data_IF_400457408150
#
_entry.id   IF_400457408150
#
_cell.length_a   1.000
_cell.length_b   1.000
_cell.length_c   1.000
_cell.angle_alpha   90.00
_cell.angle_beta   90.00
_cell.angle_gamma   90.00
#
_symmetry.space_group_name_H-M   'P 1'
#
loop_
_entity.id
_entity.type
_entity.pdbx_description
1 polymer ?
#
# COMPACT_ATOMS: atom_id res chain seq x y z
N UNK A 1 -28.17 22.29 -35.66
CA UNK A 1 -28.39 22.36 -34.41
C UNK A 1 -26.74 22.49 -33.92
N UNK A 2 -26.10 23.69 -33.75
CA UNK A 2 -24.84 23.75 -32.98
C UNK A 2 -24.30 22.77 -32.07
N UNK A 3 -24.00 21.86 -32.30
CA UNK A 3 -23.43 21.49 -30.89
C UNK A 3 -22.46 22.37 -30.25
N UNK A 4 -22.46 22.53 -29.10
CA UNK A 4 -21.48 23.44 -27.99
C UNK A 4 -20.64 22.86 -27.92
N UNK A 5 -20.03 22.90 -28.89
CA UNK A 5 -18.14 22.03 -28.91
C UNK A 5 -17.14 22.48 -27.92
N UNK A 6 -17.50 24.12 -27.42
CA UNK A 6 -16.97 24.50 -26.58
C UNK A 6 -17.61 23.97 -24.78
N UNK A 7 -18.39 23.76 -24.84
CA UNK A 7 -18.88 22.71 -23.36
C UNK A 7 -18.59 21.83 -23.52
N UNK A 8 -18.59 20.80 -24.56
CA UNK A 8 -17.91 19.06 -24.90
C UNK A 8 -16.16 19.33 -24.60
N UNK A 9 -15.70 20.43 -24.94
CA UNK A 9 -14.32 20.25 -25.00
C UNK A 9 -14.00 20.47 -23.48
N UNK A 10 -14.74 21.44 -22.86
CA UNK A 10 -14.57 21.84 -21.56
C UNK A 10 -14.74 20.36 -20.43
N UNK A 11 -16.06 19.15 -20.80
CA UNK A 11 -16.21 18.15 -20.00
C UNK A 11 -14.73 17.16 -20.36
N UNK A 12 -14.33 17.12 -21.75
CA UNK A 12 -13.48 16.45 -22.04
C UNK A 12 -11.90 17.02 -21.32
N UNK A 13 -11.65 18.45 -20.96
CA UNK A 13 -10.72 18.89 -20.31
C UNK A 13 -10.22 18.15 -18.89
N UNK A 14 -11.60 18.59 -18.38
CA UNK A 14 -11.94 17.97 -16.73
C UNK A 14 -11.95 16.61 -16.94
N UNK A 15 -11.99 15.81 -17.63
CA UNK A 15 -12.25 14.27 -17.22
C UNK A 15 -10.84 13.95 -17.73
N UNK A 16 -10.09 14.55 -18.40
CA UNK A 16 -8.69 14.29 -18.75
C UNK A 16 -7.73 14.47 -17.35
N UNK A 17 -8.44 15.76 -16.49
CA UNK A 17 -7.39 16.11 -15.41
C UNK A 17 -7.43 15.39 -14.49
N UNK A 18 -9.02 14.39 -14.08
CA UNK A 18 -9.43 13.68 -13.62
C UNK A 18 -8.77 12.56 -13.55
N UNK A 19 -8.19 12.10 -14.74
CA UNK A 19 -8.41 10.69 -14.78
C UNK A 19 -6.66 10.85 -14.78
N UNK A 20 -5.20 12.23 -14.88
CA UNK A 20 -4.46 12.25 -14.64
C UNK A 20 -4.19 12.97 -13.28
N UNK A 21 -4.83 13.17 -12.39
CA UNK A 21 -4.56 12.89 -10.67
C UNK A 21 -4.93 11.25 -10.20
N UNK A 22 -6.18 11.08 -10.38
CA UNK A 22 -5.96 9.12 -10.09
C UNK A 22 -4.90 8.34 -10.47
N UNK A 23 -4.45 8.40 -11.67
CA UNK A 23 -3.25 8.12 -12.02
C UNK A 23 -1.93 8.59 -11.11
N UNK A 24 -2.00 9.85 -10.99
CA UNK A 24 -1.00 10.40 -10.00
C UNK A 24 -1.63 9.43 -8.60
N UNK A 25 -1.99 9.40 -8.14
CA UNK A 25 -2.37 8.72 -7.04
C UNK A 25 -2.15 7.34 -7.17
N UNK A 26 -2.42 6.64 -7.80
CA UNK A 26 -1.59 5.76 -8.12
C UNK A 26 -0.23 5.76 -7.84
N UNK A 27 0.40 5.88 -8.99
CA UNK A 27 1.87 6.47 -8.53
C UNK A 27 2.28 6.41 -6.85
N UNK A 28 1.52 7.74 -6.60
CA UNK A 28 1.75 7.91 -4.68
C UNK A 28 1.63 6.77 -4.05
N UNK A 29 0.52 6.06 -4.12
CA UNK A 29 0.45 5.03 -3.53
C UNK A 29 1.34 3.60 -3.63
N UNK A 30 2.01 3.55 -4.69
CA UNK A 30 3.18 2.58 -4.71
C UNK A 30 4.75 2.88 -4.28
N UNK A 31 4.57 4.33 -4.63
CA UNK A 31 5.87 4.85 -3.58
C UNK A 31 5.89 4.77 -2.50
N UNK A 32 4.65 5.24 -1.78
CA UNK A 32 4.41 5.00 -0.10
C UNK A 32 4.68 3.42 0.68
N UNK A 33 3.78 2.62 -0.36
CA UNK A 33 3.86 1.42 0.13
C UNK A 33 5.51 1.07 -0.30
N UNK A 34 5.88 1.34 -1.07
CA UNK A 34 7.71 0.83 -1.01
C UNK A 34 8.07 1.14 -0.05
N UNK A 35 8.33 2.16 0.04
CA UNK A 35 8.57 3.23 1.69
C UNK A 35 8.45 2.43 2.76
N UNK A 36 6.69 1.93 3.01
CA UNK A 36 6.65 1.06 4.02
C UNK A 36 7.16 0.05 4.30
N UNK A 37 7.15 -0.77 2.99
CA UNK A 37 7.90 -2.31 2.95
C UNK A 37 9.34 -2.10 3.46
N UNK A 38 9.53 -1.17 2.94
CA UNK A 38 11.84 -0.97 3.23
C UNK A 38 11.61 -0.70 4.96
N UNK A 39 10.92 0.48 5.15
CA UNK A 39 10.72 0.58 6.41
C UNK A 39 10.47 -0.82 7.59
N UNK A 40 9.56 -1.40 6.75
CA UNK A 40 9.25 -2.70 7.61
C UNK A 40 10.47 -3.58 8.02
N UNK A 41 11.10 -4.04 6.79
CA UNK A 41 12.59 -4.62 6.37
C UNK A 41 13.19 -4.40 7.24
N UNK A 42 13.26 -3.04 7.93
CA UNK A 42 14.52 -2.74 8.49
C UNK A 42 14.17 -2.57 10.05
N UNK A 43 13.11 -2.22 10.33
CA UNK A 43 12.58 -3.35 11.64
C UNK A 43 12.40 -4.52 12.14
N UNK A 44 12.09 -5.53 11.11
CA UNK A 44 12.28 -6.73 11.19
C UNK A 44 13.47 -6.77 10.99
N UNK A 45 14.82 -6.31 10.52
CA UNK A 45 16.20 -7.05 10.89
C UNK A 45 16.37 -6.69 12.14
N UNK A 46 16.27 -5.10 12.84
CA UNK A 46 16.76 -4.62 14.29
C UNK A 46 16.18 -6.02 15.42
N UNK A 47 14.90 -6.38 15.34
CA UNK A 47 14.19 -6.96 15.58
C UNK A 47 14.87 -8.77 16.02
N UNK A 48 14.89 -9.29 15.05
CA UNK A 48 15.78 -10.37 14.75
C UNK A 48 17.09 -10.40 15.84
N UNK A 49 17.72 -9.10 15.29
CA UNK A 49 19.10 -9.08 16.22
C UNK A 49 18.99 -8.94 18.03
N UNK A 50 18.53 -8.39 17.96
CA UNK A 50 17.60 -7.92 19.57
C UNK A 50 16.97 -9.19 19.87
N UNK A 51 16.25 -10.13 19.08
CA UNK A 51 15.98 -11.29 19.93
C UNK A 51 17.13 -12.57 19.46
N UNK A 52 17.66 -12.44 18.84
CA UNK A 52 18.63 -13.33 18.43
C UNK A 52 19.98 -13.40 20.06
N UNK A 53 20.17 -12.32 19.92
CA UNK A 53 20.94 -11.73 21.38
C UNK A 53 20.48 -12.08 22.89
N UNK A 54 18.91 -11.86 22.96
CA UNK A 54 18.69 -12.01 24.10
C UNK A 54 18.52 -13.68 23.98
N UNK A 55 17.91 -14.58 23.44
CA UNK A 55 18.06 -15.66 23.53
C UNK A 55 20.00 -16.76 23.36
N UNK A 56 20.85 -15.87 22.98
CA UNK A 56 21.88 -16.17 23.63
C UNK A 56 22.39 -15.84 24.99
N UNK A 57 22.50 -15.15 25.39
CA UNK A 57 22.71 -14.76 26.73
C UNK A 57 21.20 -15.50 28.09
N UNK A 58 20.39 -15.77 27.15
CA UNK A 58 19.25 -16.39 28.14
C UNK A 58 19.65 -17.56 29.15
N UNK A 59 20.31 -17.56 30.39
CA UNK A 59 21.11 -18.61 30.81
C UNK A 59 19.84 -19.13 32.03
N UNK A 60 19.69 -20.32 32.40
CA UNK A 60 19.25 -21.27 33.08
C UNK A 60 18.43 -21.28 34.36
N UNK A 61 18.78 -19.79 34.54
CA UNK A 61 18.44 -19.09 35.66
C UNK A 61 17.03 -18.03 35.64
N UNK A 62 16.02 -18.15 34.21
CA UNK A 62 15.37 -17.47 34.17
C UNK A 62 14.22 -18.63 34.72
N UNK A 63 13.00 -17.99 35.12
CA UNK A 63 11.65 -18.68 36.03
C UNK A 63 11.25 -19.44 34.68
N UNK A 64 10.64 -20.13 33.98
CA UNK A 64 10.29 -21.16 32.88
C UNK A 64 8.88 -20.16 32.59
N UNK A 65 8.14 -20.18 33.39
CA UNK A 65 6.52 -19.08 33.02
C UNK A 65 7.07 -17.96 32.53
N UNK A 66 7.67 -17.53 32.78
CA UNK A 66 8.66 -16.22 32.06
C UNK A 66 8.56 -15.85 31.07
N UNK A 67 9.92 -17.00 31.00
CA UNK A 67 10.35 -17.45 30.13
C UNK A 67 9.35 -17.94 28.69
N UNK A 68 8.38 -18.32 29.13
CA UNK A 68 7.57 -19.03 27.85
C UNK A 68 6.63 -18.09 27.51
N UNK A 69 6.34 -16.89 28.50
CA UNK A 69 5.35 -15.30 28.11
C UNK A 69 6.11 -14.69 27.61
N UNK A 70 7.98 -14.34 27.32
CA UNK A 70 8.38 -14.16 26.80
C UNK A 70 8.55 -14.58 24.99
N UNK A 71 8.15 -16.24 25.18
CA UNK A 71 8.59 -16.84 23.42
C UNK A 71 7.51 -16.23 23.18
N UNK A 72 6.24 -16.33 23.36
CA UNK A 72 5.21 -16.37 22.78
C UNK A 72 5.12 -15.04 22.26
N UNK A 73 5.85 -13.88 23.29
CA UNK A 73 5.02 -12.53 22.68
C UNK A 73 6.39 -12.59 21.29
N UNK A 74 7.43 -12.89 21.57
CA UNK A 74 8.49 -12.82 20.17
C UNK A 74 7.59 -13.82 18.76
N UNK A 75 7.02 -14.68 19.05
CA UNK A 75 6.62 -15.80 18.01
C UNK A 75 5.41 -14.72 17.45
N UNK A 76 4.48 -14.35 18.13
CA UNK A 76 3.33 -13.35 18.34
C UNK A 76 3.62 -11.71 16.91
N UNK A 77 4.69 -11.35 17.44
CA UNK A 77 5.53 -9.77 17.14
C UNK A 77 5.71 -10.49 15.96
N UNK A 78 6.69 -11.73 15.48
CA UNK A 78 6.78 -11.76 14.12
C UNK A 78 5.96 -12.54 13.09
N UNK A 79 4.72 -13.10 14.29
CA UNK A 79 3.54 -13.51 13.29
C UNK A 79 3.02 -11.84 12.62
N UNK A 80 2.96 -11.25 13.64
CA UNK A 80 2.25 -9.67 12.71
C UNK A 80 2.97 -8.85 11.64
N UNK A 81 4.39 -9.21 11.76
CA UNK A 81 5.50 -8.84 11.18
C UNK A 81 5.19 -8.91 9.37
N UNK A 82 5.16 -10.50 9.46
CA UNK A 82 4.84 -11.52 8.07
C UNK A 82 3.36 -10.82 7.91
N UNK A 83 2.30 -10.51 8.66
CA UNK A 83 1.19 -10.34 8.02
C UNK A 83 1.23 -9.56 7.32
N UNK A 84 1.86 -8.24 8.38
CA UNK A 84 2.24 -6.54 7.99
C UNK A 84 2.73 -6.61 6.72
N UNK A 85 3.81 -7.41 6.42
CA UNK A 85 4.60 -7.47 5.43
C UNK A 85 3.76 -8.11 4.11
N UNK A 86 2.62 -8.85 3.98
CA UNK A 86 2.11 -9.82 2.71
C UNK A 86 0.89 -8.53 2.70
N UNK A 87 0.70 -7.97 3.57
CA UNK A 87 -0.68 -6.90 3.39
C UNK A 87 0.20 -5.91 2.75
N UNK A 88 1.06 -5.31 2.95
CA UNK A 88 1.92 -4.59 2.08
C UNK A 88 2.18 -4.45 0.63
N UNK A 89 2.77 -5.58 0.98
CA UNK A 89 3.32 -6.80 -0.57
C UNK A 89 2.18 -6.86 -1.66
N UNK A 90 0.91 -7.06 -1.06
CA UNK A 90 -0.47 -7.16 -2.12
C UNK A 90 -0.77 -5.85 -2.14
N UNK A 91 -0.10 -4.80 -1.75
CA UNK A 91 -0.84 -3.08 -2.24
C UNK A 91 0.47 -3.16 -3.38
N UNK A 92 1.11 -3.55 -3.33
CA UNK A 92 2.22 -3.86 -4.83
C UNK A 92 2.34 -4.18 -5.88
N UNK A 93 1.35 -5.06 -5.71
CA UNK A 93 0.72 -6.17 -6.67
C UNK A 93 0.44 -5.42 -8.12
N UNK A 94 1.79 -5.84 -9.90
CA UNK A 94 0.98 -5.42 -10.37
C UNK A 94 -0.17 -5.12 -10.93
N UNK A 95 -0.96 -4.55 -11.58
CA UNK A 95 -2.21 -4.25 -11.96
C UNK A 95 -2.44 -3.97 -13.47
N UNK A 96 -2.94 -4.46 -14.48
CA UNK A 96 -3.10 -3.76 -15.77
C UNK A 96 -4.00 -2.12 -15.38
N UNK A 97 -3.55 -1.51 -16.00
CA UNK A 97 -3.89 0.00 -15.93
C UNK A 97 -4.85 0.02 -17.20
N UNK A 98 -5.48 0.98 -17.06
CA UNK A 98 -6.42 1.51 -18.22
C UNK A 98 -5.92 2.39 -19.10
N UNK A 99 -4.98 2.23 -20.18
CA UNK A 99 -4.29 3.15 -21.50
C UNK A 99 -5.27 3.87 -22.33
N UNK A 100 -5.00 5.33 -22.67
CA UNK A 100 -6.10 5.71 -23.47
C UNK A 100 -5.70 5.11 -24.28
N UNK A 101 -6.66 5.16 -25.90
CA UNK A 101 -6.15 4.70 -27.07
C UNK A 101 -5.32 5.91 -27.15
N UNK A 102 -4.47 5.36 -28.07
CA UNK A 102 -3.34 5.87 -29.75
C UNK A 102 -3.08 5.52 -30.98
N UNK A 103 -4.21 4.40 -30.81
CA UNK A 103 -3.98 4.04 -32.43
C UNK A 103 -4.92 4.27 -33.52
N UNK A 104 -4.50 4.25 -34.75
CA UNK A 104 -5.49 4.85 -35.92
C UNK A 104 -6.97 4.92 -35.87
N UNK A 105 -7.48 4.05 -35.33
CA UNK A 105 -8.92 4.03 -35.37
C UNK A 105 -9.39 5.01 -34.48
N UNK A 106 -8.06 5.58 -33.56
CA UNK A 106 -8.20 7.39 -32.60
C UNK A 106 -8.38 8.62 -33.97
N UNK A 107 -7.02 8.20 -34.63
CA UNK A 107 -7.28 9.55 -35.67
C UNK A 107 -8.18 9.44 -36.78
N UNK A 108 -8.20 8.20 -37.22
CA UNK A 108 -9.85 8.31 -38.68
C UNK A 108 -10.90 8.92 -37.33
N UNK A 109 -11.11 8.70 -36.54
CA UNK A 109 -12.09 9.43 -35.49
C UNK A 109 -12.39 10.70 -35.82
N UNK A 110 -10.98 11.74 -35.58
CA UNK A 110 -11.00 12.81 -35.50
C UNK A 110 -11.28 13.43 -37.20
N UNK A 111 -11.03 12.36 -38.05
CA UNK A 111 -11.37 13.15 -39.53
C UNK A 111 -13.09 12.79 -39.88
N UNK A 112 -13.07 11.83 -39.56
CA UNK A 112 -14.31 11.09 -40.19
C UNK A 112 -15.82 11.55 -39.25
N UNK A 113 -15.51 12.20 -38.00
CA UNK A 113 -16.48 12.75 -37.35
C UNK A 113 -16.51 14.17 -36.74
N UNK A 114 -17.81 14.47 -36.25
CA UNK A 114 -18.04 15.94 -35.82
C UNK A 114 -17.18 16.46 -34.56
N UNK A 115 -16.21 17.04 -34.78
CA UNK A 115 -15.46 17.05 -33.39
C UNK A 115 -16.36 17.09 -31.77
N UNK A 116 -17.19 17.83 -31.54
CA UNK A 116 -18.15 17.79 -30.59
C UNK A 116 -17.95 16.10 -30.34
N UNK A 117 -18.60 15.02 -31.25
CA UNK A 117 -18.79 13.99 -30.73
C UNK A 117 -17.42 13.30 -30.72
N UNK A 118 -16.31 13.79 -31.15
CA UNK A 118 -15.07 13.35 -30.68
C UNK A 118 -14.59 13.44 -29.42
N UNK A 119 -15.04 14.90 -28.96
CA UNK A 119 -14.64 14.98 -27.32
C UNK A 119 -15.94 14.24 -26.66
N UNK A 120 -17.04 14.10 -26.61
CA UNK A 120 -18.13 13.30 -26.00
C UNK A 120 -17.58 11.77 -25.66
N UNK A 121 -16.83 11.24 -26.97
CA UNK A 121 -16.76 9.87 -26.76
C UNK A 121 -15.20 9.75 -25.53
N UNK A 122 -13.85 10.85 -25.93
CA UNK A 122 -12.99 10.87 -25.13
C UNK A 122 -12.99 11.03 -23.62
N UNK A 123 -14.37 12.15 -23.72
CA UNK A 123 -14.49 12.39 -22.28
C UNK A 123 -15.12 10.73 -21.54
N UNK A 124 -15.92 10.24 -22.10
CA UNK A 124 -16.35 9.26 -21.37
C UNK A 124 -15.39 7.88 -21.32
N UNK A 125 -14.63 7.55 -22.62
CA UNK A 125 -13.37 6.95 -22.15
C UNK A 125 -12.17 7.11 -20.80
N UNK A 126 -12.39 8.36 -20.34
CA UNK A 126 -11.58 9.46 -19.57
C UNK A 126 -11.96 8.32 -18.48
N UNK A 127 -13.31 8.78 -18.38
CA UNK A 127 -14.25 8.77 -17.46
C UNK A 127 -14.47 6.79 -16.86
N UNK A 128 -14.10 6.42 -17.85
CA UNK A 128 -14.00 4.88 -17.82
C UNK A 128 -12.33 4.54 -17.00
N UNK A 129 -11.61 5.13 -17.79
CA UNK A 129 -10.21 4.80 -17.08
C UNK A 129 -10.43 5.30 -15.14
N UNK A 130 -10.84 6.77 -15.62
CA UNK A 130 -11.02 7.50 -13.64
C UNK A 130 -11.47 6.03 -12.83
N UNK A 131 -12.57 5.74 -13.53
CA UNK A 131 -13.27 4.49 -12.57
C UNK A 131 -12.74 3.49 -12.07
N UNK A 132 -11.88 3.03 -13.49
CA UNK A 132 -10.95 2.03 -13.48
C UNK A 132 -9.53 2.51 -12.05
N UNK A 133 -9.34 3.46 -12.19
CA UNK A 133 -8.59 4.00 -11.51
C UNK A 133 -8.60 3.99 -9.72
N UNK A 134 -9.88 4.37 -9.45
CA UNK A 134 -10.43 4.90 -8.28
C UNK A 134 -10.83 3.34 -7.38
N UNK A 135 -11.11 2.32 -8.37
CA UNK A 135 -11.06 1.03 -7.83
C UNK A 135 -9.83 0.43 -7.26
N UNK A 136 -9.01 0.39 -8.24
CA UNK A 136 -7.40 -0.05 -7.74
C UNK A 136 -6.60 0.71 -6.88
N UNK A 137 -6.90 1.91 -7.18
CA UNK A 137 -6.12 2.54 -5.93
C UNK A 137 -7.17 2.61 -4.11
N UNK A 138 -8.49 2.40 -4.20
CA UNK A 138 -9.16 1.68 -3.39
C UNK A 138 -8.66 0.70 -2.69
N UNK A 139 -8.69 -0.48 -3.51
CA UNK A 139 -8.21 -1.97 -2.94
C UNK A 139 -6.62 -1.61 -2.64
N UNK A 140 -5.59 -0.72 -3.50
CA UNK A 140 -4.55 -0.39 -2.69
C UNK A 140 -4.15 0.05 -1.53
N UNK A 141 -5.34 1.32 -1.42
CA UNK A 141 -5.22 1.48 -0.03
C UNK A 141 -5.83 0.69 1.24
N UNK A 142 -7.13 0.12 0.55
CA UNK A 142 -7.11 -0.54 2.12
C UNK A 142 -6.25 -1.89 2.47
N UNK A 143 -5.22 -2.19 1.77
CA UNK A 143 -4.69 -3.25 1.49
C UNK A 143 -2.80 -2.78 2.67
N UNK A 144 -3.03 -1.62 1.92
CA UNK A 144 -2.08 -0.59 2.77
C UNK A 144 -2.26 -0.25 4.58
N UNK A 145 -3.83 0.14 4.64
CA UNK A 145 -4.09 0.54 5.81
C UNK A 145 -4.57 -1.04 6.75
N UNK A 146 -4.86 -2.09 6.38
CA UNK A 146 -4.44 -3.18 6.53
C UNK A 146 -3.23 -3.82 7.52
N UNK A 147 -2.30 -3.43 6.28
CA UNK A 147 -0.60 -3.66 6.56
C UNK A 147 -0.26 -2.46 7.69
N UNK A 148 -0.32 -1.43 7.89
CA UNK A 148 -0.47 -0.08 8.72
C UNK A 148 -1.36 -0.77 10.37
N UNK A 149 -2.31 -1.31 10.04
CA UNK A 149 -2.96 -1.99 11.10
C UNK A 149 -1.97 -2.85 12.00
N UNK A 150 -1.59 -3.72 11.29
CA UNK A 150 -1.07 -4.84 11.78
C UNK A 150 0.81 -4.22 12.23
N UNK A 151 1.15 -3.33 11.71
CA UNK A 151 2.02 -2.77 12.27
C UNK A 151 2.35 -2.36 13.14
N UNK A 152 0.61 -1.33 13.83
CA UNK A 152 1.00 -0.99 15.30
C UNK A 152 0.54 -2.01 16.40
N UNK A 153 0.06 -3.21 15.60
CA UNK A 153 0.09 -4.24 16.72
C UNK A 153 1.45 -4.71 16.96
N UNK A 154 2.06 -5.28 15.88
CA UNK A 154 3.66 -5.44 16.15
C UNK A 154 4.47 -4.74 16.91
N UNK A 155 3.73 -3.03 16.74
CA UNK A 155 4.88 -2.49 17.67
C UNK A 155 4.49 -2.45 18.85
N UNK A 156 3.49 -2.72 19.31
CA UNK A 156 3.22 -2.39 20.63
C UNK A 156 3.19 -3.55 21.59
N UNK A 157 3.52 -4.97 20.63
CA UNK A 157 4.16 -5.88 21.37
C UNK A 157 5.20 -6.11 21.28
N UNK A 158 6.47 -5.47 20.42
CA UNK A 158 7.46 -5.57 20.13
C UNK A 158 8.12 -4.47 21.30
N UNK A 159 7.04 -3.62 22.12
CA UNK A 159 7.61 -2.83 23.16
C UNK A 159 7.09 -3.43 24.15
N UNK A 160 6.30 -4.20 24.58
CA UNK A 160 6.04 -5.61 25.49
C UNK A 160 7.11 -6.42 25.52
N UNK A 161 7.73 -6.71 24.58
CA UNK A 161 8.51 -7.88 24.81
C UNK A 161 10.02 -7.13 24.89
N UNK A 162 10.77 -5.99 24.54
CA UNK A 162 11.61 -5.27 25.13
C UNK A 162 11.64 -4.93 26.38
N UNK A 163 10.22 -4.71 27.29
CA UNK A 163 10.31 -4.23 28.59
C UNK A 163 10.13 -5.71 29.85
N UNK A 164 9.63 -6.92 28.50
CA UNK A 164 9.51 -8.17 29.98
C UNK A 164 11.28 -8.48 29.85
N UNK A 165 12.01 -8.63 28.65
CA UNK A 165 13.28 -8.88 28.59
C UNK A 165 14.17 -8.06 29.60
N UNK A 166 13.82 -6.34 29.55
CA UNK A 166 14.11 -5.70 30.59
C UNK A 166 14.24 -6.14 32.07
N UNK A 167 13.19 -6.59 32.63
CA UNK A 167 12.62 -7.03 33.69
C UNK A 167 13.22 -8.23 34.15
N UNK A 168 13.32 -8.95 33.25
CA UNK A 168 14.59 -10.23 33.70
C UNK A 168 15.70 -9.82 33.82
N UNK A 169 16.45 -9.11 33.16
CA UNK A 169 17.67 -8.74 33.08
C UNK A 169 17.82 -7.85 34.51
N UNK A 170 17.33 -6.79 34.80
CA UNK A 170 16.89 -6.42 36.54
C UNK A 170 16.75 -7.17 37.44
N UNK A 171 15.63 -8.60 37.66
CA UNK A 171 15.50 -9.21 38.08
C UNK A 171 16.60 -10.24 38.48
N UNK A 172 17.48 -11.23 37.52
CA UNK A 172 18.70 -11.53 37.82
C UNK A 172 20.00 -11.39 38.08
N UNK A 173 19.63 -10.07 38.68
CA UNK A 173 21.00 -9.29 39.06
C UNK A 173 20.38 -9.28 40.36
#
# INVERSE_FOLDING_TARGET
MSYDTEKYKALFDYQKVQYDDERSRYSKLEDKSSKYLTSLTIVITAYTIIVGKFLSISNENINCLLFAIIVFFICFTFLMFCFAWLSIFKSLKLRETSKMPSDKELIEMFDNYPLASVYIYLSNLYDEGVVNYRNINADKSESMLEGYTEIKVAMLSFVITIFLIFLTMVATK
#
